data_IF_797843558127
#
_entry.id   IF_797843558127
#
_cell.length_a   1.000
_cell.length_b   1.000
_cell.length_c   1.000
_cell.angle_alpha   90.00
_cell.angle_beta   90.00
_cell.angle_gamma   90.00
#
_symmetry.space_group_name_H-M   'P 1'
#
loop_
_entity.id
_entity.type
_entity.pdbx_description
1 polymer ?
#
# COMPACT_ATOMS: atom_id res chain seq x y z
N UNK A 1 -3.13 28.09 -71.80
CA UNK A 1 -1.84 27.89 -71.12
C UNK A 1 -2.64 27.81 -69.62
N UNK A 2 -2.31 26.89 -69.15
CA UNK A 2 -2.20 26.24 -67.66
C UNK A 2 -1.20 26.84 -66.88
N UNK A 3 -1.90 27.70 -65.66
CA UNK A 3 -1.11 27.55 -64.22
C UNK A 3 0.16 28.18 -63.71
N UNK A 4 0.67 28.91 -62.91
CA UNK A 4 0.49 28.78 -61.58
C UNK A 4 0.18 29.87 -60.97
N UNK A 5 -0.27 30.45 -59.63
CA UNK A 5 0.57 31.28 -58.85
C UNK A 5 1.19 30.81 -57.49
N UNK A 6 2.38 31.50 -56.91
CA UNK A 6 2.72 30.35 -56.07
C UNK A 6 2.59 31.98 -54.86
N UNK A 7 1.90 31.07 -53.89
CA UNK A 7 1.80 31.91 -52.97
C UNK A 7 2.72 30.96 -51.74
N UNK A 8 3.83 31.91 -51.17
CA UNK A 8 4.77 31.51 -50.42
C UNK A 8 4.55 31.67 -48.89
N UNK A 9 4.03 30.47 -48.27
CA UNK A 9 4.03 29.81 -47.14
C UNK A 9 5.18 30.06 -46.26
N UNK A 10 5.35 31.09 -45.43
CA UNK A 10 6.05 31.14 -44.49
C UNK A 10 6.23 30.42 -43.17
N UNK A 11 6.49 29.42 -43.40
CA UNK A 11 6.92 28.24 -42.07
C UNK A 11 7.75 28.73 -41.22
N UNK A 12 6.88 28.95 -39.66
CA UNK A 12 7.84 29.29 -38.88
C UNK A 12 7.70 27.80 -37.95
N UNK A 13 8.92 27.42 -38.14
CA UNK A 13 9.74 26.09 -37.24
C UNK A 13 9.83 26.58 -35.80
N UNK A 14 8.36 26.18 -35.18
CA UNK A 14 8.74 26.39 -33.74
C UNK A 14 9.47 25.26 -33.37
N UNK A 15 10.74 25.45 -33.42
CA UNK A 15 11.59 24.72 -32.39
C UNK A 15 11.45 24.02 -30.86
N UNK A 16 10.55 22.61 -30.80
CA UNK A 16 10.32 22.31 -30.12
C UNK A 16 11.63 21.69 -29.20
N UNK A 17 12.20 22.58 -28.94
CA UNK A 17 13.63 21.56 -27.62
C UNK A 17 13.08 20.93 -26.87
N UNK A 18 13.16 20.09 -27.62
CA UNK A 18 13.20 18.63 -26.23
C UNK A 18 14.05 18.34 -25.29
N UNK A 19 14.04 19.44 -24.43
CA UNK A 19 14.96 19.20 -23.35
C UNK A 19 14.38 17.71 -22.56
N UNK A 20 15.41 17.05 -23.00
CA UNK A 20 15.83 15.98 -22.28
C UNK A 20 15.98 15.93 -20.90
N UNK A 21 15.19 15.37 -19.93
CA UNK A 21 15.21 15.62 -18.53
C UNK A 21 16.58 14.41 -18.44
N UNK A 22 17.48 15.05 -18.14
CA UNK A 22 18.52 14.31 -17.02
C UNK A 22 17.73 13.52 -16.34
N UNK A 23 17.57 12.36 -16.46
CA UNK A 23 17.01 11.80 -15.33
C UNK A 23 17.86 11.78 -14.23
N UNK A 24 17.32 12.36 -12.90
CA UNK A 24 18.63 13.12 -11.89
C UNK A 24 19.35 11.56 -11.31
N UNK A 25 20.53 11.24 -11.02
CA UNK A 25 20.68 10.46 -10.48
C UNK A 25 20.23 9.80 -8.92
N UNK A 26 20.19 8.79 -9.32
CA UNK A 26 19.48 8.05 -8.36
C UNK A 26 20.45 8.12 -7.10
N UNK A 27 19.63 8.40 -5.83
CA UNK A 27 20.55 8.65 -4.27
C UNK A 27 19.89 7.11 -4.02
N UNK A 28 20.58 6.53 -2.78
CA UNK A 28 20.67 5.05 -2.13
C UNK A 28 20.66 5.65 -0.65
N UNK A 29 19.66 5.44 0.09
CA UNK A 29 19.95 5.50 1.28
C UNK A 29 19.86 4.02 1.99
N UNK A 30 20.40 3.68 3.05
CA UNK A 30 20.52 2.36 3.44
C UNK A 30 19.95 2.70 5.31
N UNK A 31 19.72 1.47 5.96
CA UNK A 31 19.44 2.15 7.24
C UNK A 31 20.07 0.73 7.78
N UNK A 32 20.62 0.89 9.12
CA UNK A 32 20.88 -0.35 9.81
C UNK A 32 20.05 -0.88 11.03
N UNK A 33 19.00 0.39 10.91
CA UNK A 33 18.23 0.20 12.54
C UNK A 33 17.72 -0.99 12.15
N UNK A 34 17.11 -1.77 13.53
CA UNK A 34 16.96 -3.47 14.35
C UNK A 34 15.29 -3.09 14.13
N UNK A 35 14.93 -1.67 13.94
CA UNK A 35 13.24 -1.67 14.13
C UNK A 35 12.64 -2.55 12.05
N UNK A 36 13.81 -2.32 11.27
CA UNK A 36 13.56 -2.99 10.05
C UNK A 36 13.89 -4.25 9.86
N UNK A 37 14.02 -5.21 11.20
CA UNK A 37 14.56 -6.80 11.01
C UNK A 37 12.69 -6.87 12.06
N UNK A 38 11.74 -8.13 11.28
CA UNK A 38 10.77 -8.24 11.59
C UNK A 38 10.48 -9.64 12.27
N UNK A 39 11.26 -10.50 11.23
CA UNK A 39 11.28 -12.11 12.52
C UNK A 39 12.35 -12.89 11.17
N UNK A 40 12.82 -14.41 11.74
CA UNK A 40 13.20 -14.91 11.17
C UNK A 40 11.93 -16.33 11.08
N UNK A 41 11.62 -16.66 9.80
CA UNK A 41 10.80 -17.92 9.49
C UNK A 41 11.66 -19.45 9.07
N UNK A 42 10.96 -20.32 9.39
CA UNK A 42 11.34 -21.55 9.30
C UNK A 42 10.40 -22.84 9.16
N UNK A 43 10.17 -23.40 8.56
CA UNK A 43 9.49 -24.40 8.33
C UNK A 43 10.21 -25.99 8.24
N UNK A 44 9.31 -26.54 8.56
CA UNK A 44 10.30 -28.35 8.24
C UNK A 44 10.07 -28.68 7.19
N UNK A 45 11.82 -28.95 7.06
CA UNK A 45 12.44 -29.43 5.92
C UNK A 45 12.86 -28.31 5.03
N UNK A 46 12.05 -26.95 5.65
CA UNK A 46 12.73 -25.45 4.51
C UNK A 46 14.17 -25.10 5.07
N UNK A 47 14.27 -23.68 4.94
CA UNK A 47 15.09 -22.95 4.81
C UNK A 47 14.77 -21.41 6.13
N UNK A 48 15.51 -21.52 6.60
CA UNK A 48 15.61 -20.05 7.47
C UNK A 48 15.83 -19.12 6.57
N UNK A 49 14.38 -18.28 7.10
CA UNK A 49 14.48 -16.89 5.98
C UNK A 49 14.55 -15.65 7.21
N UNK A 50 15.13 -14.81 6.83
CA UNK A 50 15.20 -13.15 7.53
C UNK A 50 14.39 -12.32 7.15
N UNK A 51 13.25 -12.00 7.58
CA UNK A 51 12.12 -10.91 7.18
C UNK A 51 12.61 -9.77 7.53
N UNK A 52 12.35 -8.27 6.45
CA UNK A 52 12.36 -7.29 6.91
C UNK A 52 10.99 -6.54 6.42
N UNK A 53 11.19 -5.35 7.25
CA UNK A 53 9.78 -4.64 6.85
C UNK A 53 9.97 -3.82 5.94
N UNK A 54 8.77 -3.84 4.87
CA UNK A 54 8.92 -3.24 3.30
C UNK A 54 8.15 -1.61 4.17
N UNK A 55 8.80 -0.82 4.49
CA UNK A 55 8.48 0.58 4.73
C UNK A 55 7.70 1.58 3.80
N UNK A 56 8.13 1.24 2.33
CA UNK A 56 7.54 1.91 0.99
C UNK A 56 6.14 1.70 0.59
N UNK A 57 5.11 1.24 1.14
CA UNK A 57 4.23 0.56 0.18
C UNK A 57 3.44 2.00 -0.08
N UNK A 58 3.22 3.53 0.94
CA UNK A 58 3.19 5.07 0.23
C UNK A 58 4.02 5.66 1.21
N UNK A 59 4.30 6.62 0.66
CA UNK A 59 5.29 7.78 1.24
C UNK A 59 4.55 9.38 0.96
N UNK A 60 4.71 9.99 1.91
CA UNK A 60 4.32 11.52 1.47
C UNK A 60 5.62 12.44 2.32
N UNK A 61 5.56 13.53 2.08
CA UNK A 61 6.17 14.77 2.30
C UNK A 61 5.33 15.68 2.48
N UNK A 62 4.41 16.48 3.64
CA UNK A 62 3.61 17.60 4.23
C UNK A 62 4.63 18.40 3.51
N UNK A 63 3.77 19.59 2.64
CA UNK A 63 4.44 20.76 2.35
C UNK A 63 4.17 21.94 4.05
N UNK A 64 5.77 22.27 3.94
CA UNK A 64 6.33 22.46 5.15
C UNK A 64 7.66 21.63 6.24
N UNK A 65 7.27 20.32 5.82
CA UNK A 65 7.92 20.20 6.87
C UNK A 65 9.59 19.66 6.08
N UNK A 66 10.28 19.20 6.73
CA UNK A 66 11.97 19.07 6.42
C UNK A 66 12.38 18.90 5.09
N UNK A 67 13.35 19.01 4.10
CA UNK A 67 13.26 18.87 2.87
C UNK A 67 13.91 17.45 2.78
N UNK A 68 14.15 16.82 4.14
CA UNK A 68 14.72 15.34 4.10
C UNK A 68 14.18 14.46 5.39
N UNK A 69 12.52 14.71 5.32
CA UNK A 69 11.80 14.27 6.44
C UNK A 69 10.72 13.65 5.12
N UNK A 70 10.47 12.18 5.57
CA UNK A 70 9.28 12.02 5.37
C UNK A 70 8.05 11.20 6.33
N UNK A 71 6.92 10.63 5.86
CA UNK A 71 6.27 10.02 6.45
C UNK A 71 6.01 8.29 5.07
N UNK A 72 6.03 7.40 5.60
CA UNK A 72 5.92 6.07 5.01
C UNK A 72 4.90 5.50 5.70
N UNK A 73 4.12 4.65 5.24
CA UNK A 73 3.22 3.62 5.50
C UNK A 73 3.86 2.29 5.02
N UNK A 74 3.92 1.19 5.79
CA UNK A 74 4.40 -0.04 5.49
C UNK A 74 3.13 -1.12 4.51
N UNK A 75 3.10 -1.56 3.91
CA UNK A 75 2.28 -2.66 3.72
C UNK A 75 1.74 -3.77 4.56
N UNK A 76 1.08 -4.54 3.90
CA UNK A 76 0.46 -5.56 4.75
C UNK A 76 1.23 -6.64 5.66
N UNK A 77 2.56 -6.70 5.57
CA UNK A 77 3.52 -7.30 5.77
C UNK A 77 4.11 -8.90 4.78
N UNK A 78 4.76 -9.22 5.01
CA UNK A 78 5.18 -10.64 4.34
C UNK A 78 4.45 -11.51 3.72
N UNK A 79 4.07 -11.38 2.65
CA UNK A 79 3.21 -12.31 1.83
C UNK A 79 3.81 -13.06 0.16
N UNK A 80 3.15 -14.18 -0.14
CA UNK A 80 3.37 -14.41 -1.62
C UNK A 80 2.48 -15.57 -1.86
N UNK A 81 2.83 -15.36 -3.37
CA UNK A 81 2.00 -16.81 -4.07
C UNK A 81 2.59 -18.10 -3.53
N UNK A 82 1.62 -19.52 -4.06
CA UNK A 82 2.10 -20.93 -4.26
C UNK A 82 3.20 -20.93 -4.92
N UNK A 83 3.54 -19.97 -6.15
CA UNK A 83 4.66 -20.01 -7.01
C UNK A 83 6.15 -20.07 -6.56
N UNK A 84 5.76 -19.04 -5.17
CA UNK A 84 6.88 -18.20 -4.51
C UNK A 84 7.57 -19.21 -3.28
N UNK A 85 6.79 -20.00 -3.20
CA UNK A 85 6.83 -20.90 -1.85
C UNK A 85 8.51 -21.72 -1.70
N UNK A 86 8.60 -22.23 -2.96
CA UNK A 86 10.14 -22.87 -3.22
C UNK A 86 11.25 -22.43 -3.05
N UNK A 87 10.93 -20.64 -3.76
CA UNK A 87 12.12 -19.59 -3.74
C UNK A 87 12.68 -18.91 -2.01
N UNK A 88 10.67 -18.96 -1.35
CA UNK A 88 11.25 -18.02 -0.11
C UNK A 88 11.22 -19.37 1.06
N UNK A 89 10.68 -20.19 1.51
CA UNK A 89 10.61 -21.42 2.51
C UNK A 89 11.46 -22.48 1.84
N UNK A 90 12.02 -22.32 0.74
CA UNK A 90 12.53 -23.49 0.22
C UNK A 90 12.26 -25.05 0.54
N UNK A 91 11.06 -25.40 0.26
CA UNK A 91 9.73 -26.93 0.40
C UNK A 91 9.13 -26.65 -0.73
N UNK A 92 8.62 -27.65 -1.61
CA UNK A 92 8.02 -27.93 -2.33
C UNK A 92 6.29 -27.38 -2.10
N UNK A 93 5.58 -26.05 -2.96
CA UNK A 93 4.58 -25.94 -3.05
C UNK A 93 3.46 -26.79 -2.36
N UNK A 94 3.50 -27.78 -3.16
CA UNK A 94 2.33 -28.83 -2.40
C UNK A 94 2.06 -28.77 -0.53
N UNK A 95 3.45 -29.13 -0.12
CA UNK A 95 3.87 -28.97 0.71
C UNK A 95 2.95 -28.01 2.36
N UNK A 96 2.77 -26.46 1.43
CA UNK A 96 2.24 -25.68 1.97
C UNK A 96 0.42 -25.45 1.62
N UNK A 97 0.82 -25.50 0.23
CA UNK A 97 -0.82 -25.02 -0.66
C UNK A 97 -1.85 -25.96 -0.80
N UNK A 98 -1.86 -27.19 -0.63
CA UNK A 98 -1.86 -28.39 -1.22
C UNK A 98 -3.12 -28.51 -2.10
N UNK A 99 -2.41 -28.14 -3.78
CA UNK A 99 -2.98 -27.87 -4.48
C UNK A 99 -3.67 -26.52 -4.65
N UNK A 100 -4.42 -25.36 -3.46
CA UNK A 100 -5.00 -24.33 -3.04
C UNK A 100 -4.69 -23.28 -3.84
N UNK A 101 -5.27 -22.07 -4.57
CA UNK A 101 -4.99 -21.36 -4.55
C UNK A 101 -5.38 -20.19 -3.54
N UNK A 102 -3.93 -19.86 -2.76
CA UNK A 102 -3.99 -18.95 -1.18
C UNK A 102 -2.74 -18.74 -1.43
N UNK A 103 -3.01 -17.48 -0.25
CA UNK A 103 -1.76 -16.29 -0.30
C UNK A 103 -1.22 -17.11 1.20
N UNK A 104 -0.11 -17.17 1.31
CA UNK A 104 0.67 -17.78 2.48
C UNK A 104 1.40 -16.10 3.15
N UNK A 105 0.95 -16.20 4.30
CA UNK A 105 1.45 -15.11 5.69
C UNK A 105 2.55 -15.96 6.39
N UNK A 106 3.66 -15.94 6.57
CA UNK A 106 5.05 -16.48 7.01
C UNK A 106 5.14 -15.95 8.69
N UNK A 107 4.34 -14.35 8.22
CA UNK A 107 4.36 -13.65 9.67
C UNK A 107 2.94 -12.90 10.23
N UNK A 108 1.82 -13.87 10.43
CA UNK A 108 0.59 -13.75 10.35
C UNK A 108 -0.19 -12.44 11.14
N UNK A 109 0.89 -12.36 12.67
CA UNK A 109 0.77 -11.22 13.26
C UNK A 109 0.90 -9.86 13.07
N UNK A 110 1.92 -9.71 11.97
CA UNK A 110 2.34 -8.58 11.37
C UNK A 110 0.90 -7.62 11.95
N UNK A 111 1.17 -6.41 11.97
CA UNK A 111 0.22 -4.98 11.69
C UNK A 111 1.05 -3.65 10.75
N UNK A 112 0.79 -3.55 10.13
CA UNK A 112 0.87 -2.24 9.52
C UNK A 112 0.88 -0.50 10.36
N UNK A 113 2.14 -0.52 10.14
CA UNK A 113 2.56 1.22 11.01
C UNK A 113 3.15 2.30 9.76
N UNK A 114 2.86 3.43 10.36
CA UNK A 114 3.35 4.40 9.49
C UNK A 114 5.03 4.81 10.83
N UNK A 115 5.67 5.03 9.24
CA UNK A 115 6.97 5.48 9.51
C UNK A 115 7.03 6.99 9.33
N UNK A 116 8.13 7.97 10.36
CA UNK A 116 8.55 9.32 9.95
C UNK A 116 10.21 8.87 9.81
N UNK A 117 10.53 8.95 8.62
CA UNK A 117 11.89 8.65 7.90
C UNK A 117 12.54 10.20 7.81
N UNK A 118 13.73 10.20 8.38
CA UNK A 118 14.88 11.24 7.86
C UNK A 118 16.45 10.50 7.05
N UNK A 119 16.29 11.42 6.35
CA UNK A 119 17.31 11.26 5.04
C UNK A 119 18.73 11.69 5.93
N UNK A 120 19.60 11.43 5.95
CA UNK A 120 20.94 11.75 6.23
C UNK A 120 21.90 11.80 5.28
N UNK A 121 22.90 12.99 4.86
CA UNK A 121 24.05 13.74 4.25
C UNK A 121 25.11 11.98 3.67
N UNK A 122 24.61 11.33 4.47
CA UNK A 122 26.17 10.32 4.63
C UNK A 122 25.28 8.94 3.86
N UNK A 123 23.87 9.29 3.17
CA UNK A 123 23.51 8.02 2.46
C UNK A 123 23.16 7.10 3.55
N UNK A 124 22.73 7.33 4.62
CA UNK A 124 21.78 6.80 5.82
C UNK A 124 20.52 7.01 6.10
N UNK A 125 19.29 6.65 6.07
CA UNK A 125 18.18 6.51 7.06
C UNK A 125 18.29 6.60 8.31
N UNK A 126 17.58 7.42 9.19
CA UNK A 126 16.83 7.17 10.02
C UNK A 126 15.07 7.00 10.27
N UNK A 127 14.86 6.09 11.41
CA UNK A 127 13.54 5.75 11.55
C UNK A 127 13.42 6.54 12.94
N UNK A 128 12.24 7.52 12.97
CA UNK A 128 12.12 7.90 14.19
C UNK A 128 10.95 7.74 14.90
N UNK A 129 9.88 7.46 14.41
CA UNK A 129 8.27 7.20 14.78
C UNK A 129 8.08 5.95 14.25
N UNK A 130 7.45 5.15 15.08
CA UNK A 130 6.55 4.14 14.67
C UNK A 130 5.97 4.20 15.04
N UNK A 131 4.16 4.35 14.20
CA UNK A 131 3.10 4.20 14.72
C UNK A 131 2.43 3.15 14.51
N UNK A 132 1.93 2.17 14.80
CA UNK A 132 1.06 1.07 14.85
C UNK A 132 -0.63 1.39 14.14
N UNK A 133 -0.70 1.02 13.52
CA UNK A 133 -2.83 1.16 12.82
C UNK A 133 -3.30 0.25 13.61
N UNK A 134 -4.16 1.17 14.61
CA UNK A 134 -4.99 0.31 15.92
C UNK A 134 -6.46 0.64 15.65
N UNK A 135 -7.32 -0.15 15.95
CA UNK A 135 -9.02 0.31 16.39
C UNK A 135 -8.88 1.50 17.47
N UNK A 136 -10.31 1.64 17.42
CA UNK A 136 -10.56 2.85 18.50
C UNK A 136 -10.09 1.90 20.35
N UNK A 137 -10.40 0.56 20.53
CA UNK A 137 -10.09 0.01 21.32
C UNK A 137 -8.44 -0.55 21.63
N UNK A 138 -7.39 0.37 20.81
CA UNK A 138 -6.04 0.08 21.24
C UNK A 138 -5.28 -0.99 20.31
N UNK A 139 -6.29 -2.18 19.75
CA UNK A 139 -6.07 -3.41 18.99
C UNK A 139 -5.47 -2.76 17.67
N UNK A 140 -4.04 -3.49 17.78
CA UNK A 140 -3.61 -3.15 16.32
C UNK A 140 -4.15 -4.26 15.18
N UNK A 141 -4.24 -3.08 13.98
CA UNK A 141 -4.95 -4.12 12.68
C UNK A 141 -4.01 -5.04 12.17
N UNK A 142 -4.38 -5.89 11.52
CA UNK A 142 -3.68 -6.72 11.05
C UNK A 142 -3.68 -7.28 9.23
N UNK A 143 -2.49 -7.57 8.81
CA UNK A 143 -1.72 -7.26 7.48
C UNK A 143 -2.64 -8.76 7.08
N UNK A 144 -3.05 -9.51 7.79
CA UNK A 144 -4.12 -10.30 6.77
C UNK A 144 -4.51 -9.96 6.07
N UNK A 145 -5.95 -10.94 5.39
CA UNK A 145 -6.99 -10.67 4.24
C UNK A 145 -8.32 -10.16 4.39
N UNK A 146 -8.75 -9.05 4.26
CA UNK A 146 -9.93 -8.76 4.70
C UNK A 146 -11.28 -9.74 4.21
N UNK A 147 -12.34 -10.30 5.31
CA UNK A 147 -13.31 -10.85 5.37
C UNK A 147 -14.10 -10.67 4.14
N UNK A 148 -14.13 -9.92 2.86
CA UNK A 148 -14.83 -9.68 1.96
C UNK A 148 -15.78 -10.84 1.01
N UNK A 149 -17.09 -10.23 1.32
CA UNK A 149 -18.01 -11.22 0.26
C UNK A 149 -18.52 -9.97 -0.81
N UNK A 150 -18.32 -8.97 -1.11
CA UNK A 150 -18.89 -8.26 -2.30
C UNK A 150 -17.47 -7.88 -2.87
N UNK A 151 -16.31 -7.71 -3.10
CA UNK A 151 -15.35 -7.49 -3.57
C UNK A 151 -14.34 -8.64 -3.72
N UNK A 152 -13.07 -9.30 -4.81
CA UNK A 152 -12.67 -10.47 -4.45
C UNK A 152 -11.30 -10.29 -3.67
N UNK A 153 -11.38 -11.39 -2.41
CA UNK A 153 -10.46 -11.27 -1.61
C UNK A 153 -9.28 -12.76 -1.60
N UNK A 154 -8.43 -12.98 -1.04
CA UNK A 154 -7.85 -14.12 -1.63
C UNK A 154 -7.81 -14.85 0.25
N UNK A 155 -7.58 -16.04 -0.10
CA UNK A 155 -7.52 -16.87 1.68
C UNK A 155 -6.21 -16.88 1.98
N UNK A 156 -6.15 -16.61 3.46
CA UNK A 156 -4.84 -16.87 4.20
C UNK A 156 -4.01 -17.58 4.33
N UNK A 157 -3.11 -18.64 4.61
CA UNK A 157 -2.29 -19.50 5.19
C UNK A 157 -1.47 -19.11 5.99
N UNK A 158 -0.86 -19.58 7.14
CA UNK A 158 0.51 -19.70 7.54
C UNK A 158 1.21 -20.51 6.54
N UNK A 159 2.81 -20.26 6.73
CA UNK A 159 4.35 -20.76 6.58
C UNK A 159 3.89 -22.82 6.36
N UNK A 160 3.14 -22.95 7.24
CA UNK A 160 2.79 -24.21 7.60
C UNK A 160 1.46 -24.85 6.34
N UNK A 161 1.27 -23.98 6.19
CA UNK A 161 -0.16 -24.42 4.96
C UNK A 161 -1.39 -24.63 6.07
N UNK A 162 -1.94 -24.03 7.36
CA UNK A 162 -2.95 -23.98 7.52
C UNK A 162 -4.02 -22.68 7.41
N UNK A 163 -4.92 -22.57 7.49
CA UNK A 163 -5.82 -21.64 6.78
C UNK A 163 -5.16 -20.69 8.30
N UNK A 164 -5.96 -19.58 7.78
CA UNK A 164 -5.75 -18.11 8.94
C UNK A 164 -7.57 -17.76 8.72
N UNK A 165 -7.67 -17.42 9.28
CA UNK A 165 -9.29 -16.59 9.27
C UNK A 165 -9.17 -15.10 9.02
N UNK A 166 -9.41 -14.63 8.36
CA UNK A 166 -9.86 -13.66 7.62
C UNK A 166 -10.44 -12.07 8.73
N UNK A 167 -10.17 -10.99 8.76
CA UNK A 167 -10.18 -10.51 9.50
C UNK A 167 -11.06 -9.46 8.99
N UNK A 168 -11.99 -8.89 9.49
CA UNK A 168 -13.00 -7.25 9.49
C UNK A 168 -12.48 -6.10 9.23
N UNK A 169 -11.16 -5.91 10.12
CA UNK A 169 -10.06 -4.98 10.39
C UNK A 169 -8.90 -5.14 9.68
N UNK A 170 -8.88 -6.00 8.77
CA UNK A 170 -7.67 -5.92 7.92
C UNK A 170 -7.33 -4.61 7.28
N UNK A 171 -6.13 -4.33 7.06
CA UNK A 171 -5.69 -3.16 6.22
C UNK A 171 -4.16 -3.83 5.27
N UNK A 172 -4.23 -3.28 4.05
CA UNK A 172 -3.39 -3.57 3.02
C UNK A 172 -3.34 -2.16 2.61
N UNK A 173 -2.11 -1.33 3.31
CA UNK A 173 -1.75 0.22 3.60
C UNK A 173 -0.50 0.39 2.08
N UNK A 174 -1.24 1.26 0.83
CA UNK A 174 -0.56 1.58 0.15
C UNK A 174 -0.48 2.92 -0.73
N UNK A 175 -1.32 3.75 0.29
CA UNK A 175 -1.23 5.32 0.33
C UNK A 175 -1.14 5.76 1.53
N UNK A 176 -0.60 6.95 1.72
CA UNK A 176 -0.82 7.82 2.92
C UNK A 176 -0.74 9.45 2.90
N UNK A 177 -1.33 10.23 3.86
CA UNK A 177 -1.33 11.76 3.13
C UNK A 177 -1.59 11.77 5.01
N UNK A 178 -0.48 13.19 5.27
CA UNK A 178 -0.50 13.59 6.49
C UNK A 178 -1.02 15.01 6.46
N UNK A 179 -1.87 15.19 7.33
CA UNK A 179 -2.83 16.49 7.28
C UNK A 179 -2.37 17.58 8.11
N UNK A 180 -2.48 18.56 8.24
CA UNK A 180 -2.34 19.92 9.21
C UNK A 180 -2.41 19.61 10.36
N UNK A 181 -3.95 18.88 11.14
CA UNK A 181 -4.11 18.75 12.47
C UNK A 181 -3.39 17.60 13.05
N UNK A 182 -2.52 16.86 11.99
CA UNK A 182 -1.55 15.98 12.33
C UNK A 182 -2.19 14.52 12.72
N UNK A 183 -3.48 14.71 11.43
CA UNK A 183 -4.35 13.23 11.50
C UNK A 183 -3.63 12.46 9.97
N UNK A 184 -3.98 11.26 10.14
CA UNK A 184 -3.83 10.63 8.26
C UNK A 184 -5.02 10.21 7.15
N UNK A 185 -4.53 10.11 6.17
CA UNK A 185 -5.74 8.98 4.94
C UNK A 185 -4.50 8.02 4.53
N UNK A 186 -5.14 6.94 4.98
CA UNK A 186 -4.77 5.75 4.38
C UNK A 186 -5.47 5.56 3.16
N UNK A 187 -4.87 5.01 1.66
CA UNK A 187 -5.43 4.10 0.87
C UNK A 187 -4.88 2.42 1.62
N UNK A 188 -6.33 2.07 0.72
CA UNK A 188 -6.45 0.64 1.39
C UNK A 188 -6.16 -0.07 0.02
N UNK A 189 -5.78 -1.69 -0.18
CA UNK A 189 -5.81 -2.23 -1.52
C UNK A 189 -6.38 -3.16 -1.48
N UNK A 190 -6.73 -3.90 -0.41
CA UNK A 190 -7.85 -5.14 -1.16
C UNK A 190 -9.35 -5.09 -0.25
N UNK A 191 -9.96 -4.07 0.95
CA UNK A 191 -10.94 -3.55 0.76
C UNK A 191 -11.47 -2.53 -0.14
N UNK A 192 -10.43 -2.40 -0.97
CA UNK A 192 -10.73 -1.03 -1.83
C UNK A 192 -11.19 0.21 -1.18
N UNK A 193 -10.55 0.91 -0.10
CA UNK A 193 -10.78 1.35 0.83
C UNK A 193 -10.11 2.96 1.21
N UNK A 194 -10.76 3.68 1.88
CA UNK A 194 -9.61 4.93 2.61
C UNK A 194 -10.04 4.76 3.82
N UNK A 195 -8.94 4.98 4.91
CA UNK A 195 -9.32 5.26 6.09
C UNK A 195 -8.60 6.98 7.08
N UNK A 196 -9.52 7.32 7.61
CA UNK A 196 -8.92 8.54 8.57
C UNK A 196 -8.11 7.50 9.78
N UNK A 197 -7.17 8.26 10.21
CA UNK A 197 -6.14 7.59 11.10
C UNK A 197 -5.98 9.06 11.91
N UNK A 198 -5.91 8.87 13.15
CA UNK A 198 -5.61 10.03 14.31
C UNK A 198 -3.98 9.92 14.33
N UNK A 199 -3.12 10.79 14.81
CA UNK A 199 -1.69 11.22 14.96
C UNK A 199 -1.03 10.01 15.60
N UNK A 200 -2.06 9.40 16.32
CA UNK A 200 -0.84 7.95 17.43
C UNK A 200 -1.79 6.55 16.90
N UNK A 201 -1.86 6.49 15.43
CA UNK A 201 -2.32 5.23 14.78
C UNK A 201 -3.52 4.75 15.13
N UNK A 202 -5.01 5.03 15.58
CA UNK A 202 -6.04 5.54 15.77
C UNK A 202 -6.90 5.46 14.71
N UNK A 203 -7.38 4.61 14.34
CA UNK A 203 -8.72 4.16 13.12
C UNK A 203 -10.26 4.91 13.70
N UNK A 204 -10.25 6.40 13.21
CA UNK A 204 -11.43 6.65 13.22
C UNK A 204 -12.94 6.64 12.38
N UNK A 205 -12.56 6.47 11.34
CA UNK A 205 -13.16 6.09 9.95
C UNK A 205 -12.66 4.91 9.37
N UNK A 206 -13.32 4.30 8.68
CA UNK A 206 -12.90 3.63 7.20
C UNK A 206 -13.88 3.72 6.36
N UNK A 207 -13.56 4.71 5.15
CA UNK A 207 -15.02 4.88 3.93
C UNK A 207 -14.59 3.66 2.81
N UNK A 208 -15.96 2.76 2.54
CA UNK A 208 -15.51 1.45 1.73
C UNK A 208 -16.56 1.87 0.42
N UNK A 209 -16.42 1.16 -0.77
CA UNK A 209 -17.62 1.61 -1.80
C UNK A 209 -18.97 0.92 -1.34
N UNK A 210 -19.57 1.91 -1.59
CA UNK A 210 -21.05 1.50 -1.49
C UNK A 210 -21.87 0.17 -1.43
N UNK A 211 -22.16 -0.33 -0.52
CA UNK A 211 -22.70 -1.37 -0.73
C UNK A 211 -21.63 -2.42 -0.28
N UNK A 212 -20.30 -2.13 0.22
CA UNK A 212 -19.48 -3.34 1.04
C UNK A 212 -19.58 -3.01 2.18
N UNK A 213 -20.10 -2.60 2.95
CA UNK A 213 -19.83 -1.38 4.75
C UNK A 213 -20.20 -3.30 5.33
N UNK A 214 -21.08 -4.20 4.92
CA UNK A 214 -21.41 -5.43 5.59
C UNK A 214 -20.28 -5.90 5.57
N UNK A 215 -19.03 -6.24 5.09
CA UNK A 215 -17.47 -7.04 5.52
C UNK A 215 -17.28 -6.77 5.95
N UNK A 216 -17.08 -5.48 6.43
CA UNK A 216 -16.84 -5.11 7.77
C UNK A 216 -17.50 -4.68 9.25
N UNK A 217 -18.42 -5.11 9.21
CA UNK A 217 -19.20 -5.59 10.58
C UNK A 217 -18.87 -6.05 11.64
N UNK A 218 -18.68 -5.16 12.71
CA UNK A 218 -17.68 -5.39 13.82
C UNK A 218 -16.55 -5.12 14.29
N UNK A 219 -15.95 -4.31 13.42
CA UNK A 219 -14.83 -3.48 12.97
C UNK A 219 -15.00 -2.50 14.76
N UNK A 220 -14.15 -2.16 15.45
CA UNK A 220 -14.19 -1.42 16.32
C UNK A 220 -13.81 0.03 16.19
N UNK A 221 -14.63 0.69 14.84
CA UNK A 221 -14.12 2.07 14.21
C UNK A 221 -15.53 2.21 13.67
N UNK A 222 -15.64 3.36 13.26
CA UNK A 222 -16.93 3.77 12.12
C UNK A 222 -16.60 3.57 10.97
N UNK A 223 -17.33 2.87 10.07
CA UNK A 223 -17.42 1.78 8.88
C UNK A 223 -18.55 3.52 7.94
N UNK A 224 -18.36 3.63 6.77
CA UNK A 224 -19.21 4.09 5.53
C UNK A 224 -19.43 3.71 4.28
N UNK A 225 -20.22 3.59 3.42
CA UNK A 225 -20.15 3.36 2.34
C UNK A 225 -20.09 4.92 1.34
N UNK A 226 -19.09 5.39 1.65
CA UNK A 226 -18.92 6.84 1.11
C UNK A 226 -18.25 6.81 -0.35
N UNK A 227 -17.43 5.68 -1.06
CA UNK A 227 -16.69 5.61 -2.38
C UNK A 227 -18.17 4.92 -3.32
N UNK A 228 -17.36 5.74 -4.27
CA UNK A 228 -17.86 4.79 -5.63
C UNK A 228 -18.34 3.13 -6.01
N UNK A 229 -19.43 2.75 -5.84
CA UNK A 229 -19.58 1.08 -5.35
C UNK A 229 -18.94 0.14 -6.13
N UNK A 230 -18.60 0.94 -7.45
CA UNK A 230 -17.76 -0.19 -9.11
C UNK A 230 -16.93 0.07 -8.32
N UNK A 231 -15.88 0.46 -7.36
CA UNK A 231 -14.63 0.09 -6.86
C UNK A 231 -14.28 -1.04 -6.33
N UNK A 232 -15.28 -2.31 -5.82
CA UNK A 232 -15.23 -3.73 -5.37
C UNK A 232 -15.16 -4.37 -6.86
N UNK A 233 -14.86 -3.57 -8.54
CA UNK A 233 -15.06 -4.61 -9.25
C UNK A 233 -13.08 -4.64 -9.56
N UNK A 234 -12.44 -4.03 -8.53
CA UNK A 234 -10.87 -4.01 -8.69
C UNK A 234 -10.30 -5.12 -8.74
N UNK A 235 -9.05 -5.30 -9.38
CA UNK A 235 -8.87 -6.78 -9.82
C UNK A 235 -7.96 -7.24 -8.11
N UNK A 236 -8.03 -8.39 -8.17
CA UNK A 236 -7.59 -8.98 -6.77
C UNK A 236 -5.73 -8.43 -6.58
N UNK A 237 -5.63 -7.53 -4.87
CA UNK A 237 -4.50 -7.34 -4.97
C UNK A 237 -3.94 -5.95 -5.90
N UNK A 238 -5.18 -4.79 -6.01
CA UNK A 238 -4.75 -3.99 -6.94
C UNK A 238 -6.11 -2.90 -6.82
N UNK A 239 -6.05 -2.21 -5.16
CA UNK A 239 -6.56 -1.27 -4.76
C UNK A 239 -6.49 0.47 -4.67
N UNK A 240 -6.62 0.91 -3.93
CA UNK A 240 -6.27 2.39 -3.62
C UNK A 240 -4.40 2.48 -2.79
N UNK A 241 -3.90 2.76 -4.20
CA UNK A 241 -2.23 2.54 -3.59
C UNK A 241 -1.66 4.21 -4.49
N UNK A 242 -2.34 5.16 -4.42
CA UNK A 242 -1.73 6.76 -4.53
C UNK A 242 -2.41 7.18 -4.22
N UNK A 243 -2.38 8.75 -3.83
CA UNK A 243 -3.14 9.38 -2.89
C UNK A 243 -2.24 10.82 -3.18
N UNK A 244 -3.35 11.87 -3.39
CA UNK A 244 -2.67 13.53 -3.32
C UNK A 244 -3.78 14.06 -2.33
N UNK A 245 -3.37 14.92 -1.64
CA UNK A 245 -4.20 16.17 -1.45
C UNK A 245 -4.44 17.65 -1.87
N UNK A 246 -5.29 18.38 -2.25
CA UNK A 246 -5.69 19.96 -2.35
C UNK A 246 -4.30 20.27 -1.00
N UNK A 247 -3.98 21.70 -1.16
CA UNK A 247 -3.22 22.57 -0.55
C UNK A 247 -4.22 23.12 0.80
N UNK A 248 -5.41 22.89 0.54
CA UNK A 248 -6.22 24.09 1.61
C UNK A 248 -6.71 22.39 2.13
N UNK A 249 -5.89 21.16 2.37
CA UNK A 249 -6.63 20.10 2.55
C UNK A 249 -7.98 19.53 2.40
N UNK A 250 -8.95 20.40 1.42
CA UNK A 250 -10.63 19.67 1.46
C UNK A 250 -11.06 19.21 0.51
N UNK A 251 -10.05 18.79 -0.39
CA UNK A 251 -9.81 17.54 -1.43
C UNK A 251 -8.94 16.40 -1.12
N UNK A 252 -9.43 15.41 -1.67
CA UNK A 252 -8.55 14.07 -1.49
C UNK A 252 -9.08 13.64 -2.56
N UNK A 253 -7.47 13.07 -3.21
CA UNK A 253 -7.94 12.64 -4.21
C UNK A 253 -7.09 10.94 -4.56
N UNK A 254 -7.46 10.18 -4.97
CA UNK A 254 -6.90 8.69 -5.13
C UNK A 254 -6.98 8.30 -6.21
N UNK A 255 -5.97 7.37 -6.69
CA UNK A 255 -6.42 5.89 -7.93
C UNK A 255 -6.00 4.83 -7.41
N UNK A 256 -7.01 3.77 -8.28
CA UNK A 256 -6.39 2.36 -7.86
C UNK A 256 -5.39 1.95 -9.27
N UNK A 257 -4.75 0.78 -8.86
CA UNK A 257 -3.40 0.32 -9.48
C UNK A 257 -3.61 0.04 -10.66
N UNK A 258 -4.80 -0.46 -11.11
CA UNK A 258 -5.12 -1.08 -12.46
C UNK A 258 -6.22 -0.67 -12.78
N UNK A 259 -6.44 -0.45 -14.25
CA UNK A 259 -8.35 -0.82 -14.18
C UNK A 259 -8.89 -1.57 -13.30
N UNK A 260 -10.78 -1.37 -13.76
CA UNK A 260 -11.22 -2.06 -12.85
C UNK A 260 -11.30 -3.15 -13.81
N UNK A 261 -11.69 -4.33 -13.04
CA UNK A 261 -12.32 -5.64 -13.96
C UNK A 261 -14.03 -5.34 -14.08
N UNK A 262 -14.28 -4.80 -14.99
CA UNK A 262 -15.58 -4.35 -15.06
C UNK A 262 -15.56 -3.45 -16.51
N UNK A 263 -16.75 -4.15 -17.56
CA UNK A 263 -16.37 -5.97 -17.99
C UNK A 263 -14.63 -5.69 -18.69
#
# INVERSE_FOLDING_TARGET
>A
MKRSFAAGLIGVAATLVTGSAMAGEAKVFETKSAINNLSTVMVDGGKARDLTIGLGSGAYRRPGDPGNMFYAVSDRGPNFTCANVEVVLGVPADQVCKGAKVRVYPTPDYSPSIYTIFLNDDGSFDIKDVITIKDQNGVPLTGLTNKLTVAKTEKPVDADGNMLEQSVSSIDAEGIIRLSDGSYWIGEENGPSILHVTADGTVVERIVPAGSEKDFEGSAYKVSGGLPAILVKRQTNRGIESMAVSPDESKLYFMVQNPLANP
#
